data_IF_186056967269
#
_entry.id   IF_186056967269
#
_cell.length_a   1.000
_cell.length_b   1.000
_cell.length_c   1.000
_cell.angle_alpha   90.00
_cell.angle_beta   90.00
_cell.angle_gamma   90.00
#
_symmetry.space_group_name_H-M   'P 1'
#
loop_
_entity.id
_entity.type
_entity.pdbx_description
1 polymer ?
#
# COMPACT_ATOMS: atom_id res chain seq x y z
N UNK A 1 -5.65 -22.69 18.69
CA UNK A 1 -7.28 -22.43 18.08
C UNK A 1 -6.75 -21.72 17.38
N UNK A 2 -7.37 -21.17 16.06
CA UNK A 2 -7.31 -20.58 14.64
C UNK A 2 -8.50 -20.14 14.24
N UNK A 3 -8.19 -19.22 13.79
CA UNK A 3 -9.64 -18.01 12.74
C UNK A 3 -9.70 -18.04 11.40
N UNK A 4 -10.28 -17.99 10.72
CA UNK A 4 -10.09 -18.67 9.52
C UNK A 4 -11.53 -18.04 8.72
N UNK A 5 -11.87 -17.48 7.54
CA UNK A 5 -12.83 -16.47 6.67
C UNK A 5 -13.38 -18.22 6.40
N UNK A 6 -15.27 -18.31 6.49
CA UNK A 6 -15.79 -19.43 5.48
C UNK A 6 -15.92 -18.64 3.93
N UNK A 7 -15.29 -19.69 3.28
CA UNK A 7 -15.00 -19.25 1.19
C UNK A 7 -16.22 -19.70 0.81
N UNK A 8 -16.93 -21.23 1.38
CA UNK A 8 -17.64 -21.74 0.69
C UNK A 8 -18.46 -22.85 1.57
N UNK A 9 -20.00 -22.64 1.24
CA UNK A 9 -20.70 -23.37 2.53
C UNK A 9 -21.69 -24.55 1.35
N UNK A 10 -21.37 -25.79 1.34
CA UNK A 10 -22.07 -26.52 0.51
C UNK A 10 -23.17 -27.09 1.66
N UNK A 11 -24.28 -26.81 1.88
CA UNK A 11 -25.22 -27.59 2.25
C UNK A 11 -25.89 -29.19 1.67
N UNK A 12 -25.89 -29.02 0.42
CA UNK A 12 -25.80 -30.96 0.26
C UNK A 12 -24.90 -31.73 0.62
N UNK A 13 -23.46 -31.26 0.32
CA UNK A 13 -22.81 -32.38 1.14
C UNK A 13 -21.85 -32.08 2.30
N UNK A 14 -22.58 -31.06 3.11
CA UNK A 14 -22.30 -30.73 4.71
C UNK A 14 -21.00 -30.25 4.85
N UNK A 15 -20.70 -29.49 3.52
CA UNK A 15 -19.13 -29.00 3.69
C UNK A 15 -19.07 -27.89 3.51
N UNK A 16 -17.88 -27.15 4.71
CA UNK A 16 -17.48 -26.15 5.03
C UNK A 16 -16.13 -25.76 4.00
N UNK A 17 -15.71 -24.63 3.44
CA UNK A 17 -14.65 -24.10 2.84
C UNK A 17 -14.20 -23.05 3.71
N UNK A 18 -13.23 -23.08 4.57
CA UNK A 18 -12.14 -22.16 5.35
C UNK A 18 -10.83 -21.58 4.44
N UNK A 19 -10.51 -20.43 4.76
CA UNK A 19 -9.35 -19.87 4.51
C UNK A 19 -9.23 -18.48 5.59
N UNK A 20 -7.73 -19.05 6.37
CA UNK A 20 -7.11 -18.28 6.67
C UNK A 20 -6.56 -16.76 5.90
N UNK A 21 -6.19 -16.97 4.37
CA UNK A 21 -5.11 -16.08 3.65
C UNK A 21 -6.58 -14.79 3.48
N UNK A 22 -7.83 -15.62 3.26
CA UNK A 22 -9.11 -14.86 2.70
C UNK A 22 -9.65 -14.15 4.01
N UNK A 23 -9.25 -13.85 5.06
CA UNK A 23 -9.49 -13.63 6.73
C UNK A 23 -8.69 -12.70 6.55
N UNK A 24 -7.26 -12.92 6.46
CA UNK A 24 -6.24 -11.79 6.45
C UNK A 24 -6.53 -10.57 5.20
N UNK A 25 -6.16 -10.94 4.09
CA UNK A 25 -6.36 -10.08 2.90
C UNK A 25 -8.27 -9.16 3.57
N UNK A 26 -9.02 -9.66 3.65
CA UNK A 26 -9.83 -8.72 4.83
C UNK A 26 -9.82 -7.69 5.80
N UNK A 27 -9.23 -8.77 6.82
CA UNK A 27 -8.76 -7.27 7.63
C UNK A 27 -7.37 -6.40 6.95
N UNK A 28 -6.98 -6.79 6.36
CA UNK A 28 -5.42 -6.05 5.85
C UNK A 28 -6.39 -4.66 4.59
N UNK A 29 -7.83 -5.27 4.24
CA UNK A 29 -8.63 -4.01 3.14
C UNK A 29 -8.91 -3.10 4.06
N UNK A 30 -10.22 -3.83 5.47
CA UNK A 30 -10.47 -3.18 6.03
C UNK A 30 -9.65 -2.02 7.12
N UNK A 31 -8.33 -2.45 7.42
CA UNK A 31 -7.45 -1.58 8.15
C UNK A 31 -6.99 -0.65 7.22
N UNK A 32 -6.83 -0.89 6.03
CA UNK A 32 -6.20 0.03 4.93
C UNK A 32 -7.79 1.17 4.49
N UNK A 33 -8.66 0.62 4.87
CA UNK A 33 -9.83 1.29 4.39
C UNK A 33 -9.84 2.87 6.17
N UNK A 34 -9.49 2.28 7.03
CA UNK A 34 -9.62 2.94 8.13
C UNK A 34 -8.57 3.83 8.50
N UNK A 35 -7.42 3.33 8.48
CA UNK A 35 -5.97 3.61 8.33
C UNK A 35 -5.36 4.13 7.15
N UNK A 36 -5.30 3.65 5.84
CA UNK A 36 -5.05 3.81 4.76
C UNK A 36 -5.78 5.46 4.45
N UNK A 37 -4.87 6.68 5.32
CA UNK A 37 -5.14 7.85 4.61
C UNK A 37 -4.75 7.82 3.36
N UNK A 38 -5.86 8.27 2.33
CA UNK A 38 -5.65 8.93 1.41
C UNK A 38 -4.89 9.88 1.09
N UNK A 39 -4.58 10.75 2.24
CA UNK A 39 -3.55 11.74 2.42
C UNK A 39 -1.96 11.27 2.52
N UNK A 40 -2.24 10.38 3.46
CA UNK A 40 -0.40 9.95 3.54
C UNK A 40 -0.11 9.34 2.80
N UNK A 41 -0.61 8.86 1.13
CA UNK A 41 -0.44 8.61 -0.25
C UNK A 41 0.49 9.59 -1.04
N UNK A 42 -0.73 10.30 -0.92
CA UNK A 42 -0.38 11.60 -1.86
C UNK A 42 0.68 12.40 -1.12
N UNK A 43 0.86 12.68 0.11
CA UNK A 43 1.84 12.99 0.55
C UNK A 43 3.33 13.07 0.71
N UNK A 44 2.94 11.34 1.30
CA UNK A 44 4.42 10.88 0.53
C UNK A 44 5.17 10.97 -0.90
N UNK A 45 4.11 10.65 -1.81
CA UNK A 45 3.99 10.89 -3.00
C UNK A 45 5.34 12.53 -3.42
N UNK A 46 3.86 13.56 -2.76
CA UNK A 46 4.69 14.93 -3.36
C UNK A 46 6.00 14.91 -2.04
N UNK A 47 6.33 14.31 -0.92
CA UNK A 47 7.37 14.96 -0.55
C UNK A 47 8.56 14.16 -1.37
N UNK A 48 8.40 12.98 -1.82
CA UNK A 48 9.49 12.49 -2.04
C UNK A 48 9.85 12.64 -3.79
N UNK A 49 8.38 13.04 -4.50
CA UNK A 49 8.66 13.29 -5.77
C UNK A 49 9.62 15.08 -6.03
N UNK A 50 9.16 15.78 -4.65
CA UNK A 50 9.86 17.17 -4.53
C UNK A 50 11.31 16.88 -4.20
N UNK A 51 11.72 15.95 -3.00
CA UNK A 51 13.25 15.12 -2.89
C UNK A 51 13.88 15.19 -4.31
N UNK A 52 13.38 14.42 -4.85
CA UNK A 52 13.84 13.72 -6.35
C UNK A 52 14.15 14.83 -7.45
N UNK A 53 13.23 15.90 -7.70
CA UNK A 53 13.78 16.87 -8.24
C UNK A 53 14.69 17.99 -8.10
N UNK A 54 14.53 17.86 -6.54
CA UNK A 54 16.03 18.63 -6.14
C UNK A 54 17.47 18.09 -6.24
N UNK A 55 17.17 17.00 -6.28
CA UNK A 55 18.25 15.75 -6.39
C UNK A 55 18.43 15.87 -7.93
N UNK A 56 17.28 16.27 -8.59
CA UNK A 56 18.04 16.30 -10.23
C UNK A 56 18.56 17.68 -10.76
N UNK A 57 17.71 18.98 -10.10
CA UNK A 57 18.33 19.82 -10.50
C UNK A 57 19.46 20.75 -9.29
N UNK A 58 19.87 19.77 -8.34
CA UNK A 58 21.43 19.93 -7.87
C UNK A 58 22.47 20.25 -8.75
N UNK A 59 22.88 18.49 -9.55
CA UNK A 59 23.63 18.46 -10.50
C UNK A 59 24.00 19.49 -11.44
N UNK A 60 22.84 19.85 -11.67
CA UNK A 60 22.44 21.34 -13.34
C UNK A 60 22.88 22.65 -13.08
N UNK A 61 22.52 22.95 -11.56
CA UNK A 61 23.07 23.84 -10.80
C UNK A 61 24.75 24.04 -10.86
N UNK A 62 25.57 22.70 -10.09
CA UNK A 62 26.37 22.69 -10.00
C UNK A 62 27.98 22.82 -11.04
N UNK A 63 27.29 22.42 -12.31
CA UNK A 63 28.00 22.66 -13.96
C UNK A 63 27.61 23.92 -14.25
N UNK A 64 26.61 24.94 -13.95
CA UNK A 64 26.80 26.00 -14.07
C UNK A 64 27.40 26.89 -14.11
N UNK A 65 27.50 26.96 -12.58
CA UNK A 65 28.29 28.08 -11.75
C UNK A 65 29.98 28.10 -11.79
N UNK A 66 30.14 26.50 -12.75
CA UNK A 66 31.80 26.23 -13.34
C UNK A 66 31.96 27.19 -14.44
N UNK A 67 31.04 27.35 -15.33
CA UNK A 67 31.44 27.78 -16.72
C UNK A 67 31.01 29.86 -16.98
N UNK A 68 30.81 30.32 -15.85
CA UNK A 68 31.03 31.88 -16.14
C UNK A 68 31.85 32.64 -15.46
#
# INVERSE_FOLDING_TARGET
KVDARVTLFDRKARKVSVSIKALEVAEEKEAIAQYGSADSGASLGDILGAALKAREETPKKAKKDEEE
#
